data_IF_307329114894
#
_entry.id   IF_307329114894
#
_cell.length_a   1.000
_cell.length_b   1.000
_cell.length_c   1.000
_cell.angle_alpha   90.00
_cell.angle_beta   90.00
_cell.angle_gamma   90.00
#
_symmetry.space_group_name_H-M   'P 1'
#
loop_
_entity.id
_entity.type
_entity.pdbx_description
1 polymer ?
#
# COMPACT_ATOMS: atom_id res chain seq x y z
N UNK A 1 7.68 -1.14 -13.51
CA UNK A 1 7.45 0.28 -13.07
C UNK A 1 6.33 0.22 -11.95
N UNK A 2 6.94 0.60 -10.78
CA UNK A 2 5.44 0.75 -9.81
C UNK A 2 4.97 2.07 -10.51
N UNK A 3 3.39 2.07 -10.46
CA UNK A 3 2.66 3.11 -10.80
C UNK A 3 2.33 4.42 -9.72
N UNK A 4 2.95 5.80 -9.60
CA UNK A 4 2.68 6.38 -8.91
C UNK A 4 1.63 7.67 -9.34
N UNK A 5 0.76 8.15 -8.54
CA UNK A 5 -0.08 9.18 -8.60
C UNK A 5 0.32 10.01 -7.62
N UNK A 6 0.79 10.95 -8.04
CA UNK A 6 1.21 12.60 -7.50
C UNK A 6 0.22 13.80 -7.68
N UNK A 7 -0.43 14.60 -6.22
CA UNK A 7 -1.46 15.64 -6.48
C UNK A 7 -1.24 16.32 -5.32
N UNK A 8 -1.75 17.62 -5.27
CA UNK A 8 -1.89 18.63 -4.68
C UNK A 8 -2.86 18.05 -3.04
N UNK A 9 -3.22 17.55 -3.30
CA UNK A 9 -4.06 17.18 -2.00
C UNK A 9 -4.55 15.32 -1.91
N UNK A 10 -4.83 15.15 -0.79
CA UNK A 10 -5.22 13.42 -1.06
C UNK A 10 -6.60 13.20 -1.55
N UNK A 11 -7.35 14.42 -1.14
CA UNK A 11 -8.73 14.31 -1.91
C UNK A 11 -9.03 13.95 -3.48
N UNK A 12 -7.52 14.43 -4.03
CA UNK A 12 -7.53 14.57 -5.20
C UNK A 12 -6.61 13.18 -6.09
N UNK A 13 -6.15 12.93 -4.61
CA UNK A 13 -5.67 11.50 -5.43
C UNK A 13 -6.78 10.35 -5.15
N UNK A 14 -7.26 10.29 -3.95
CA UNK A 14 -8.55 9.59 -4.65
C UNK A 14 -9.45 9.86 -5.82
N UNK A 15 -10.15 10.80 -5.84
CA UNK A 15 -10.50 11.31 -6.91
C UNK A 15 -9.80 10.69 -8.26
N UNK A 16 -9.04 11.11 -8.65
CA UNK A 16 -7.96 10.67 -9.67
C UNK A 16 -7.62 9.04 -9.56
N UNK A 17 -7.83 8.09 -8.32
CA UNK A 17 -7.52 6.65 -8.09
C UNK A 17 -9.09 6.15 -8.76
N UNK A 18 -10.12 7.46 -8.00
CA UNK A 18 -11.68 6.45 -8.24
C UNK A 18 -11.96 6.56 -9.72
N UNK A 19 -11.43 7.67 -10.77
CA UNK A 19 -11.55 7.97 -11.60
C UNK A 19 -11.33 6.73 -13.12
N UNK A 20 -10.10 5.67 -12.68
CA UNK A 20 -9.93 4.77 -13.22
C UNK A 20 -10.43 3.26 -12.95
N UNK A 21 -11.04 3.70 -11.24
CA UNK A 21 -12.03 2.34 -10.97
C UNK A 21 -11.97 2.79 -9.30
N UNK A 22 -13.26 2.14 -8.73
CA UNK A 22 -13.54 2.50 -7.52
C UNK A 22 -12.79 1.55 -6.43
N UNK A 23 -12.41 2.32 -5.52
CA UNK A 23 -11.76 1.53 -4.43
C UNK A 23 -12.63 1.39 -4.02
N UNK A 24 -12.91 0.14 -2.75
CA UNK A 24 -13.62 -1.02 -3.01
C UNK A 24 -13.52 -1.58 -1.25
N UNK A 25 -12.33 -1.17 -0.61
CA UNK A 25 -11.61 -1.20 0.36
C UNK A 25 -10.53 -0.50 1.12
N UNK A 26 -10.36 -0.65 2.49
CA UNK A 26 -9.59 0.42 2.69
C UNK A 26 -8.66 -0.49 4.16
N UNK A 27 -7.95 -0.77 4.03
CA UNK A 27 -7.17 -1.12 5.24
C UNK A 27 -5.67 -0.08 5.92
N UNK A 28 -6.07 0.32 7.15
CA UNK A 28 -5.53 1.42 8.08
C UNK A 28 -4.78 0.31 8.95
N UNK A 29 -2.98 0.41 9.03
CA UNK A 29 -2.69 -0.41 10.47
C UNK A 29 -1.59 0.91 10.72
N UNK A 30 -2.08 1.19 12.21
CA UNK A 30 -0.89 1.66 12.53
C UNK A 30 -0.32 0.71 14.03
N UNK A 31 0.92 0.37 14.13
CA UNK A 31 1.65 -0.73 14.47
C UNK A 31 2.79 0.15 14.86
N UNK A 32 2.83 0.00 16.31
CA UNK A 32 4.43 0.18 17.16
C UNK A 32 5.98 -0.01 16.08
N UNK A 33 5.31 -1.31 15.95
CA UNK A 33 6.42 -2.48 14.57
C UNK A 33 6.45 -1.64 13.42
N UNK A 34 7.31 -0.77 12.51
CA UNK A 34 7.45 -1.05 11.25
C UNK A 34 7.60 -1.77 10.54
N UNK A 35 6.38 -1.89 9.84
CA UNK A 35 6.56 -2.91 8.17
C UNK A 35 7.55 -2.65 7.48
N UNK A 36 7.87 -3.81 6.81
CA UNK A 36 8.83 -3.43 6.05
C UNK A 36 8.13 -4.54 4.77
N UNK A 37 8.03 -3.15 3.54
CA UNK A 37 7.50 -3.43 2.66
C UNK A 37 8.74 -3.64 1.37
N UNK A 38 8.78 -4.15 0.43
CA UNK A 38 9.80 -4.50 -0.60
C UNK A 38 9.38 -4.29 -1.83
N UNK A 39 9.72 -3.66 -2.62
CA UNK A 39 9.80 -3.04 -4.05
C UNK A 39 9.44 -4.59 -4.58
N UNK A 40 9.30 -4.26 -5.97
CA UNK A 40 9.21 -5.61 -6.97
C UNK A 40 10.93 -5.47 -7.45
N UNK A 41 11.93 -3.76 -7.34
CA UNK A 41 13.36 -3.97 -7.63
C UNK A 41 13.54 -4.97 -6.19
N UNK A 42 13.53 -4.99 -5.06
CA UNK A 42 14.03 -5.76 -4.18
C UNK A 42 14.75 -4.46 -3.19
N UNK A 43 14.28 -3.47 -2.93
CA UNK A 43 14.24 -2.29 -2.22
C UNK A 43 13.76 -2.56 -1.48
N UNK A 44 13.95 -2.59 0.23
CA UNK A 44 13.47 -2.88 1.10
C UNK A 44 13.03 -1.15 1.99
N UNK A 45 11.62 -1.14 2.69
CA UNK A 45 11.38 0.50 3.05
C UNK A 45 10.75 -0.05 4.49
N UNK A 46 11.08 0.50 5.51
CA UNK A 46 10.38 0.43 6.45
C UNK A 46 9.04 1.57 6.55
N UNK A 47 7.76 1.30 6.87
CA UNK A 47 6.95 2.22 7.34
C UNK A 47 6.16 1.65 8.72
N UNK A 48 6.26 3.21 9.71
CA UNK A 48 5.33 2.72 10.39
C UNK A 48 4.40 2.81 10.54
N UNK A 49 3.59 3.67 9.66
CA UNK A 49 2.18 3.56 9.51
C UNK A 49 2.02 3.22 7.69
N UNK A 50 0.94 2.32 7.83
CA UNK A 50 0.66 1.68 6.08
C UNK A 50 -1.15 1.83 6.35
N UNK A 51 -1.35 2.52 5.00
CA UNK A 51 -2.37 2.93 4.15
C UNK A 51 -2.78 2.44 3.12
N UNK A 52 -3.22 1.21 3.11
CA UNK A 52 -3.74 0.45 2.00
C UNK A 52 -5.04 0.39 1.30
N UNK A 53 -5.05 1.24 0.28
CA UNK A 53 -6.19 1.21 -0.70
C UNK A 53 -5.99 -0.05 -1.21
N UNK A 54 -7.36 -0.36 -1.58
CA UNK A 54 -7.94 -1.69 -2.60
C UNK A 54 -9.11 -0.77 -3.66
N UNK A 55 -8.51 -1.24 -4.95
CA UNK A 55 -9.83 -1.07 -5.43
C UNK A 55 -10.38 -2.04 -6.38
N UNK A 56 -11.44 -1.81 -6.98
CA UNK A 56 -12.23 -2.73 -7.63
C UNK A 56 -11.00 -3.97 -8.49
N UNK A 57 -10.50 -3.16 -9.09
CA UNK A 57 -9.74 -3.76 -9.95
C UNK A 57 -9.13 -5.09 -9.53
N UNK A 58 -8.57 -4.76 -7.75
CA UNK A 58 -7.79 -5.93 -7.54
C UNK A 58 -6.72 -4.98 -7.34
N UNK A 59 -6.37 -4.02 -7.55
CA UNK A 59 -5.02 -2.75 -7.09
C UNK A 59 -5.00 -2.70 -5.70
N UNK A 60 -3.97 -2.53 -5.54
CA UNK A 60 -3.72 -2.00 -3.94
C UNK A 60 -2.57 -0.48 -4.31
N UNK A 61 -3.12 0.14 -3.52
CA UNK A 61 -2.27 1.87 -3.37
C UNK A 61 -2.02 2.08 -2.11
N UNK A 62 -0.77 3.18 -1.82
CA UNK A 62 -0.71 3.04 -0.93
C UNK A 62 0.44 4.32 -1.14
N UNK A 63 -0.16 5.55 0.02
CA UNK A 63 1.43 6.03 -0.20
C UNK A 63 2.33 6.13 0.53
N UNK A 64 3.22 6.00 0.27
CA UNK A 64 4.61 5.41 0.94
C UNK A 64 5.30 6.87 1.53
N UNK A 65 4.77 8.09 1.45
CA UNK A 65 5.26 9.34 1.70
C UNK A 65 4.57 10.17 3.39
N UNK A 66 5.49 10.39 3.98
CA UNK A 66 4.54 11.30 4.98
C UNK A 66 3.67 12.19 4.70
N UNK A 67 4.25 13.17 3.50
CA UNK A 67 3.73 13.29 2.75
C UNK A 67 2.79 12.68 1.72
N UNK A 68 1.28 12.95 2.05
CA UNK A 68 0.01 11.98 1.63
C UNK A 68 -0.34 12.50 0.05
N UNK A 69 0.71 13.27 -0.13
CA UNK A 69 0.54 13.48 -1.80
C UNK A 69 0.76 12.47 -2.65
N UNK A 70 1.77 11.78 -2.50
CA UNK A 70 1.84 10.34 -3.22
C UNK A 70 1.42 9.19 -2.82
N UNK A 71 0.41 8.59 -3.71
CA UNK A 71 0.12 7.61 -3.49
C UNK A 71 1.04 6.32 -4.83
N UNK A 72 1.32 5.22 -4.24
CA UNK A 72 2.09 4.18 -5.29
C UNK A 72 1.34 3.11 -5.31
N UNK A 73 1.25 2.48 -6.25
CA UNK A 73 0.69 1.22 -6.62
C UNK A 73 1.72 0.18 -5.71
N UNK A 74 1.52 -0.74 -5.13
CA UNK A 74 1.83 -1.34 -4.51
C UNK A 74 1.61 -3.01 -4.33
N UNK A 75 0.81 -3.25 -5.68
CA UNK A 75 -0.02 -4.68 -6.06
C UNK A 75 1.19 -5.56 -5.93
N UNK A 76 2.28 -5.26 -6.81
CA UNK A 76 3.75 -6.07 -6.82
C UNK A 76 4.37 -5.89 -5.97
N UNK A 77 4.29 -5.46 -4.94
CA UNK A 77 5.48 -5.60 -3.39
C UNK A 77 4.94 -6.79 -2.69
N UNK A 78 6.11 -6.99 -1.69
CA UNK A 78 5.83 -8.17 -0.99
C UNK A 78 5.73 -6.69 0.50
N UNK A 79 5.41 -7.27 1.18
CA UNK A 79 4.96 -7.03 3.10
C UNK A 79 6.01 -7.97 3.42
N UNK A 80 6.81 -7.61 4.80
CA UNK A 80 7.15 -8.59 5.77
C UNK A 80 6.10 -8.62 7.08
N UNK A 81 5.88 -9.88 7.30
CA UNK A 81 5.12 -10.37 8.75
C UNK A 81 5.75 -10.70 9.37
N UNK A 82 6.47 -9.98 10.36
CA UNK A 82 7.00 -9.92 11.48
C UNK A 82 6.63 -11.52 12.57
N UNK A 83 5.09 -11.51 12.15
CA UNK A 83 4.54 -12.44 13.51
C UNK A 83 5.36 -13.91 12.63
N UNK A 84 4.99 -14.41 11.57
CA UNK A 84 5.43 -15.52 10.17
C UNK A 84 6.52 -15.12 9.79
N UNK A 85 7.51 -14.81 10.47
CA UNK A 85 8.52 -14.11 9.85
C UNK A 85 8.68 -14.41 7.75
N UNK A 86 7.93 -13.82 7.90
CA UNK A 86 7.85 -14.56 5.67
C UNK A 86 7.89 -13.22 5.02
N UNK A 87 8.11 -13.30 3.79
CA UNK A 87 7.63 -11.97 2.90
C UNK A 87 6.12 -12.51 1.93
N UNK A 88 5.44 -11.74 2.46
CA UNK A 88 4.13 -12.48 1.08
C UNK A 88 3.78 -11.12 0.58
N UNK A 89 2.77 -11.41 -0.55
CA UNK A 89 2.57 -10.06 -1.85
C UNK A 89 1.45 -9.20 -0.95
N UNK A 90 1.21 -7.92 -0.87
CA UNK A 90 0.21 -6.97 -0.33
C UNK A 90 -0.90 -8.16 -0.71
N UNK A 91 -1.66 -8.38 -1.85
CA UNK A 91 -2.62 -9.32 -2.20
C UNK A 91 -2.87 -10.18 -0.47
N UNK A 92 -2.02 -11.26 -1.09
CA UNK A 92 -1.80 -12.44 0.32
C UNK A 92 -2.00 -12.08 1.49
N UNK A 93 -0.75 -10.72 1.92
CA UNK A 93 -1.28 -9.95 3.59
C UNK A 93 -2.60 -9.59 3.66
N UNK A 94 -3.39 -8.98 2.41
CA UNK A 94 -4.32 -8.01 2.63
C UNK A 94 -5.72 -8.68 2.75
N UNK A 95 -5.79 -10.21 2.58
CA UNK A 95 -6.39 -11.27 2.57
C UNK A 95 -6.47 -11.65 3.69
N UNK A 96 -5.23 -11.79 4.39
CA UNK A 96 -4.74 -12.66 5.86
C UNK A 96 -5.16 -11.52 6.85
N UNK A 97 -5.71 -11.57 7.19
CA UNK A 97 -6.49 -10.91 8.45
C UNK A 97 -5.20 -11.23 9.98
N UNK A 98 -3.74 -11.59 9.45
CA UNK A 98 -2.86 -11.78 10.65
C UNK A 98 -1.79 -10.45 9.99
N UNK A 99 -1.62 -9.58 11.46
CA UNK A 99 -0.79 -9.08 11.67
C UNK A 99 0.15 -9.23 12.53
#
# INVERSE_FOLDING_TARGET
MSETITNESFQDLIDDLTVDGPVVGEKKFDIDNFFQLKDPEGQTTEFSHIDILRRADETFWMPLETDRHTITNITDYEIFINKSEKWVTIKDWFDTEEI
#
